data_IF_873579932853
#
_entry.id   IF_873579932853
#
_cell.length_a   1.000
_cell.length_b   1.000
_cell.length_c   1.000
_cell.angle_alpha   90.00
_cell.angle_beta   90.00
_cell.angle_gamma   90.00
#
_symmetry.space_group_name_H-M   'P 1'
#
loop_
_entity.id
_entity.type
_entity.pdbx_description
1 polymer ?
#
# COMPACT_ATOMS: atom_id res chain seq x y z
N UNK A 1 4.07 -6.38 -3.26
CA UNK A 1 3.92 -6.28 -5.11
C UNK A 1 3.94 -7.53 -5.76
N UNK A 2 4.64 -8.78 -5.67
CA UNK A 2 5.08 -9.77 -6.29
C UNK A 2 3.80 -10.74 -6.22
N UNK A 3 3.16 -10.52 -4.98
CA UNK A 3 2.24 -11.65 -4.89
C UNK A 3 0.79 -10.98 -5.30
N UNK A 4 0.86 -9.83 -5.73
CA UNK A 4 -0.45 -8.72 -5.74
C UNK A 4 -0.41 -8.77 -7.53
N UNK A 5 0.98 -8.65 -7.88
CA UNK A 5 0.81 -8.33 -9.05
C UNK A 5 0.82 -9.92 -9.68
N UNK A 6 0.81 -10.95 -9.39
CA UNK A 6 0.35 -12.45 -9.80
C UNK A 6 -1.11 -12.73 -10.07
N UNK A 7 -1.53 -12.40 -8.63
CA UNK A 7 -3.02 -12.83 -8.34
C UNK A 7 -4.21 -11.60 -9.16
N UNK A 8 -3.81 -10.26 -8.47
CA UNK A 8 -4.45 -8.99 -9.16
C UNK A 8 -4.49 -9.27 -10.45
N UNK A 9 -3.39 -8.61 -11.10
CA UNK A 9 -3.35 -8.21 -12.57
C UNK A 9 -3.14 -9.59 -13.54
N UNK A 10 -2.09 -10.84 -12.73
CA UNK A 10 -1.76 -11.56 -13.93
C UNK A 10 -2.78 -12.84 -13.99
N UNK A 11 -3.63 -13.32 -12.70
CA UNK A 11 -4.55 -14.25 -12.24
C UNK A 11 -3.26 -15.53 -12.13
N UNK A 12 -2.46 -15.41 -11.93
CA UNK A 12 -1.56 -16.68 -11.53
C UNK A 12 -1.41 -17.10 -10.18
N UNK A 13 -1.01 -18.01 -9.91
CA UNK A 13 -0.81 -18.65 -8.63
C UNK A 13 0.25 -18.73 -8.03
N UNK A 14 0.79 -18.45 -7.07
CA UNK A 14 1.90 -18.29 -6.19
C UNK A 14 2.56 -19.70 -5.92
N UNK A 15 3.49 -20.17 -5.62
CA UNK A 15 4.11 -21.77 -5.28
C UNK A 15 4.80 -21.50 -4.11
N UNK A 16 4.42 -22.06 -2.72
CA UNK A 16 4.93 -21.99 -1.82
C UNK A 16 5.54 -23.59 -0.78
N UNK A 17 6.78 -23.62 -0.11
CA UNK A 17 7.31 -24.19 0.24
C UNK A 17 5.91 -24.50 1.51
N UNK A 18 6.94 -25.77 1.91
CA UNK A 18 6.05 -26.48 3.14
C UNK A 18 6.02 -25.10 4.70
N UNK A 19 6.87 -24.55 4.29
CA UNK A 19 6.96 -23.57 5.18
C UNK A 19 6.42 -22.08 5.14
N UNK A 20 5.43 -22.01 4.20
CA UNK A 20 4.92 -20.82 3.92
C UNK A 20 6.22 -19.67 2.89
N UNK A 21 7.39 -20.22 2.78
CA UNK A 21 8.28 -19.19 1.84
C UNK A 21 7.69 -19.43 0.37
N UNK A 22 7.97 -18.27 -0.69
CA UNK A 22 7.66 -17.67 -2.06
C UNK A 22 8.35 -19.13 -2.61
N UNK A 23 8.39 -19.25 -3.32
CA UNK A 23 8.69 -20.50 -4.58
C UNK A 23 8.89 -19.80 -6.06
N UNK A 24 10.16 -19.44 -6.26
CA UNK A 24 10.26 -18.91 -7.77
C UNK A 24 9.83 -19.23 -8.89
N UNK A 25 8.48 -19.86 -8.60
CA UNK A 25 7.78 -20.31 -9.58
C UNK A 25 6.12 -19.98 -9.52
N UNK A 26 5.41 -20.43 -10.98
CA UNK A 26 4.43 -19.68 -10.81
C UNK A 26 2.86 -20.85 -11.04
N UNK A 27 1.70 -20.94 -10.94
CA UNK A 27 1.03 -21.49 -11.91
C UNK A 27 -0.17 -20.68 -12.56
N UNK A 28 0.27 -20.83 -13.98
CA UNK A 28 -0.95 -20.22 -14.58
C UNK A 28 -1.68 -21.50 -15.59
N UNK A 29 -3.36 -21.12 -15.34
CA UNK A 29 -4.11 -22.14 -15.73
C UNK A 29 -5.09 -21.07 -16.80
N UNK A 30 -4.84 -22.35 -18.19
CA UNK A 30 -4.46 -21.70 -19.44
C UNK A 30 -5.73 -22.52 -19.89
N UNK A 31 -6.99 -22.20 -20.48
CA UNK A 31 -7.95 -22.92 -21.33
C UNK A 31 -7.67 -23.22 -23.05
N UNK A 32 -6.99 -23.82 -23.60
CA UNK A 32 -6.28 -23.83 -24.81
C UNK A 32 -5.56 -25.55 -24.86
N UNK A 33 -4.99 -25.48 -25.71
CA UNK A 33 -4.20 -27.14 -26.14
C UNK A 33 -2.70 -26.93 -26.15
N UNK A 34 -1.89 -27.51 -26.29
CA UNK A 34 -0.42 -27.69 -25.56
C UNK A 34 0.38 -27.33 -26.33
N UNK A 35 -0.43 -26.52 -28.12
CA UNK A 35 0.35 -26.10 -29.18
C UNK A 35 0.72 -24.41 -28.27
N UNK A 36 2.42 -24.39 -29.23
CA UNK A 36 3.19 -23.33 -28.80
C UNK A 36 3.30 -22.99 -27.20
N UNK A 37 2.87 -24.17 -26.06
CA UNK A 37 3.39 -24.35 -24.89
C UNK A 37 4.61 -23.20 -24.26
N UNK A 38 5.92 -23.69 -24.79
CA UNK A 38 6.66 -22.83 -24.84
C UNK A 38 6.65 -21.20 -25.11
N UNK A 39 5.62 -20.60 -25.85
CA UNK A 39 5.76 -19.32 -26.25
C UNK A 39 5.05 -18.68 -25.07
N UNK A 40 3.94 -19.40 -24.72
CA UNK A 40 2.64 -18.94 -23.75
C UNK A 40 3.26 -18.84 -22.47
N UNK A 41 4.72 -19.86 -22.29
CA UNK A 41 5.42 -19.64 -20.92
C UNK A 41 6.38 -18.51 -20.63
N UNK A 42 7.02 -18.35 -21.83
CA UNK A 42 7.81 -17.03 -21.96
C UNK A 42 7.43 -16.14 -22.05
N UNK A 43 6.34 -15.83 -23.05
CA UNK A 43 4.91 -14.36 -22.82
C UNK A 43 4.64 -14.37 -21.58
N UNK A 44 4.45 -15.29 -20.20
CA UNK A 44 3.70 -15.03 -19.01
C UNK A 44 4.79 -14.73 -17.97
N UNK A 45 6.50 -15.37 -18.31
CA UNK A 45 7.60 -15.01 -17.62
C UNK A 45 7.98 -13.57 -18.00
N UNK A 46 7.88 -12.93 -18.91
CA UNK A 46 7.73 -11.95 -19.53
C UNK A 46 7.18 -10.45 -18.89
N UNK A 47 6.11 -11.09 -19.00
CA UNK A 47 5.18 -9.62 -18.48
C UNK A 47 5.15 -10.13 -17.07
N UNK A 48 5.74 -11.19 -16.60
CA UNK A 48 5.66 -10.85 -14.96
C UNK A 48 6.86 -10.40 -14.13
N UNK A 49 8.28 -10.61 -15.06
CA UNK A 49 9.47 -9.84 -15.27
C UNK A 49 9.38 -8.34 -15.28
N UNK A 50 8.58 -7.69 -16.33
CA UNK A 50 8.34 -6.35 -16.28
C UNK A 50 7.46 -5.55 -15.38
N UNK A 51 6.99 -6.52 -14.71
CA UNK A 51 5.65 -6.14 -13.69
C UNK A 51 6.64 -6.32 -12.26
N UNK A 52 7.74 -6.74 -12.53
CA UNK A 52 8.56 -6.69 -10.89
C UNK A 52 9.48 -5.88 -11.25
N UNK A 53 10.30 -5.32 -12.55
CA UNK A 53 11.34 -4.65 -12.70
C UNK A 53 10.20 -2.80 -12.41
N UNK A 54 9.33 -2.69 -12.75
CA UNK A 54 8.41 -1.44 -12.51
C UNK A 54 8.43 -1.56 -10.87
N UNK A 55 8.01 -2.88 -10.06
CA UNK A 55 7.82 -2.63 -8.75
C UNK A 55 9.19 -2.01 -7.80
N UNK A 56 10.38 -2.80 -8.47
CA UNK A 56 11.55 -2.76 -8.27
C UNK A 56 12.10 -1.05 -8.23
N UNK A 57 11.72 -0.36 -9.18
CA UNK A 57 11.60 1.03 -9.69
C UNK A 57 11.10 2.05 -8.27
N UNK A 58 10.29 1.62 -8.85
CA UNK A 58 8.89 2.73 -7.64
C UNK A 58 9.26 2.48 -6.60
N UNK A 59 9.97 1.46 -6.25
CA UNK A 59 10.23 0.81 -4.65
C UNK A 59 11.73 1.75 -4.09
N UNK A 60 12.62 2.06 -5.41
CA UNK A 60 13.59 2.67 -5.06
C UNK A 60 13.57 4.61 -5.79
N UNK A 61 12.52 4.94 -6.06
CA UNK A 61 12.14 6.28 -5.95
C UNK A 61 11.25 7.11 -4.96
N UNK A 62 10.59 6.10 -4.57
CA UNK A 62 9.43 6.44 -3.61
C UNK A 62 10.27 6.56 -2.19
N UNK A 63 11.59 5.53 -1.94
CA UNK A 63 12.43 5.63 -0.74
C UNK A 63 13.27 7.14 -1.00
N UNK A 64 13.04 8.15 -1.81
CA UNK A 64 13.52 9.86 -1.89
C UNK A 64 12.89 10.31 -1.95
N UNK A 65 11.32 10.43 -1.32
CA UNK A 65 9.97 10.76 -1.03
C UNK A 65 9.86 11.42 0.31
N UNK A 66 9.78 12.58 0.69
CA UNK A 66 9.76 13.10 1.94
C UNK A 66 8.37 13.14 1.97
N UNK A 67 7.67 12.35 3.26
CA UNK A 67 6.47 12.08 3.90
C UNK A 67 5.77 13.54 3.71
N UNK A 68 6.26 14.48 4.31
CA UNK A 68 5.79 15.79 4.87
C UNK A 68 5.56 16.93 3.51
N UNK A 69 5.99 16.40 2.73
CA UNK A 69 6.11 17.21 1.02
C UNK A 69 4.84 16.16 0.19
N UNK A 70 4.90 15.15 0.38
CA UNK A 70 3.70 14.15 -0.04
C UNK A 70 2.10 14.62 0.94
N UNK A 71 2.32 14.39 2.21
CA UNK A 71 1.04 15.14 2.99
C UNK A 71 0.36 16.75 1.94
N UNK A 72 1.57 17.68 1.77
CA UNK A 72 1.45 18.96 1.36
C UNK A 72 0.70 18.77 0.28
N UNK A 73 1.36 17.67 -0.82
CA UNK A 73 0.51 17.85 -2.16
C UNK A 73 -0.89 17.43 -1.92
N UNK A 74 -1.40 16.47 -0.71
CA UNK A 74 -2.80 16.14 -0.66
C UNK A 74 -4.00 17.18 -0.77
N UNK A 75 -3.65 18.69 -0.38
CA UNK A 75 -4.50 19.44 -0.68
C UNK A 75 -4.65 19.55 -2.23
N UNK A 76 -4.08 19.46 -3.29
CA UNK A 76 -4.58 19.19 -4.47
C UNK A 76 -5.15 17.69 -4.73
N UNK A 77 -5.39 17.11 -4.16
CA UNK A 77 -6.19 15.83 -4.10
C UNK A 77 -7.76 15.72 -3.71
N UNK A 78 -8.88 16.29 -4.50
CA UNK A 78 -10.36 16.24 -4.52
C UNK A 78 -10.72 15.05 -3.18
N UNK A 79 -10.96 15.45 -2.37
CA UNK A 79 -12.02 14.22 -1.66
C UNK A 79 -13.47 14.42 -1.81
N UNK A 80 -13.61 15.26 -1.97
CA UNK A 80 -14.83 15.74 -2.53
C UNK A 80 -15.37 16.92 -2.80
N UNK A 81 -16.09 17.46 -3.97
CA UNK A 81 -16.44 19.01 -4.72
C UNK A 81 -16.45 19.92 -3.43
N UNK A 82 -17.92 19.40 -2.63
CA UNK A 82 -18.56 20.26 -1.32
C UNK A 82 -17.30 20.21 -0.32
N UNK A 83 -16.72 19.68 0.18
CA UNK A 83 -16.16 19.12 1.49
C UNK A 83 -14.64 19.14 1.62
N UNK A 84 -13.63 19.59 0.43
CA UNK A 84 -12.98 20.08 0.55
C UNK A 84 -11.57 18.63 -0.29
N UNK A 85 -10.75 19.12 -0.16
CA UNK A 85 -9.50 18.35 -0.39
C UNK A 85 -8.87 16.95 0.52
N UNK A 86 -8.30 15.74 0.50
CA UNK A 86 -7.94 14.75 0.98
C UNK A 86 -7.69 15.64 2.49
N UNK A 87 -6.91 16.83 2.00
CA UNK A 87 -5.53 17.04 3.14
C UNK A 87 -6.73 17.00 4.62
N UNK A 88 -7.28 18.23 3.74
CA UNK A 88 -8.30 18.77 4.85
C UNK A 88 -9.88 18.04 5.50
N UNK A 89 -10.26 16.71 4.70
CA UNK A 89 -10.29 15.58 5.56
C UNK A 89 -9.49 14.68 5.97
N UNK A 90 -8.29 14.85 5.92
CA UNK A 90 -7.18 13.96 7.25
C UNK A 90 -7.22 15.07 8.38
N UNK A 91 -7.38 16.32 7.85
CA UNK A 91 -7.06 17.11 9.25
C UNK A 91 -8.49 17.37 10.42
N UNK A 92 -9.58 16.81 9.64
CA UNK A 92 -11.06 17.10 10.47
C UNK A 92 -10.57 15.70 11.24
N UNK A 93 -10.50 14.30 10.22
CA UNK A 93 -10.56 13.19 11.09
C UNK A 93 -9.33 12.82 12.13
N UNK A 94 -8.26 13.85 12.12
CA UNK A 94 -7.53 13.85 13.43
C UNK A 94 -7.92 14.48 14.26
N UNK A 95 -8.82 15.70 14.11
CA UNK A 95 -9.23 16.49 15.23
C UNK A 95 -9.96 15.67 15.94
N UNK A 96 -11.25 14.78 15.44
CA UNK A 96 -12.14 13.70 15.77
C UNK A 96 -11.55 12.71 16.69
N UNK A 97 -10.34 12.29 16.01
CA UNK A 97 -9.51 10.63 16.76
C UNK A 97 -8.67 11.25 18.15
N UNK A 98 -8.39 12.84 17.83
CA UNK A 98 -7.87 13.05 19.28
C UNK A 98 -8.68 13.12 20.61
N UNK A 99 -10.09 13.87 19.85
CA UNK A 99 -11.32 13.67 21.15
C UNK A 99 -11.67 12.63 21.29
N UNK A 100 -11.80 11.16 20.65
CA UNK A 100 -12.25 10.40 20.69
C UNK A 100 -10.95 9.58 21.74
N UNK A 101 -10.02 9.76 21.36
CA UNK A 101 -8.56 9.00 22.60
C UNK A 101 -8.71 9.17 23.62
N UNK A 102 -9.01 10.63 23.54
CA UNK A 102 -9.28 11.37 25.60
C UNK A 102 -10.48 10.34 26.15
N UNK A 103 -11.32 10.29 25.31
CA UNK A 103 -13.22 9.79 26.25
C UNK A 103 -12.28 8.04 26.35
N UNK A 104 -11.69 7.34 25.91
CA UNK A 104 -11.08 6.21 25.43
C UNK A 104 -10.19 5.81 26.95
N UNK A 105 -9.83 6.93 27.01
CA UNK A 105 -8.53 6.78 27.97
C UNK A 105 -7.19 6.42 27.70
N UNK A 106 -6.73 6.63 26.15
CA UNK A 106 -5.61 6.51 25.87
C UNK A 106 -4.37 7.39 26.87
N UNK A 107 -3.39 6.61 27.13
CA UNK A 107 -2.46 7.45 27.37
C UNK A 107 -1.88 8.58 26.00
N UNK A 108 -1.23 9.25 27.01
CA UNK A 108 -0.74 10.33 26.14
C UNK A 108 0.33 9.84 25.27
N UNK A 109 1.56 8.81 25.42
CA UNK A 109 1.75 8.18 24.16
C UNK A 109 1.13 7.68 22.76
N UNK A 110 0.02 7.06 23.54
CA UNK A 110 -0.82 6.51 21.70
C UNK A 110 -1.71 6.82 21.63
N UNK A 111 -1.40 8.53 21.96
CA UNK A 111 -2.29 9.80 21.91
C UNK A 111 -1.29 10.50 20.85
N UNK A 112 0.32 10.65 21.03
CA UNK A 112 0.70 11.39 20.19
C UNK A 112 0.91 10.45 18.89
N UNK A 113 0.81 9.60 18.94
CA UNK A 113 0.90 8.49 17.60
C UNK A 113 -0.32 8.20 16.90
N UNK A 114 -1.30 8.64 17.75
CA UNK A 114 -3.03 8.53 16.62
C UNK A 114 -2.90 9.85 16.43
N UNK A 115 -2.26 11.05 16.70
CA UNK A 115 -2.20 12.42 15.92
C UNK A 115 -1.30 12.23 14.81
N UNK A 116 -0.47 11.37 15.23
CA UNK A 116 1.07 11.63 14.07
C UNK A 116 0.10 10.70 12.97
N UNK A 117 -0.38 9.58 13.20
CA UNK A 117 -1.17 8.78 12.74
C UNK A 117 -1.91 9.27 11.15
N UNK A 118 -2.81 10.00 12.22
CA UNK A 118 -3.82 10.70 11.58
C UNK A 118 -3.38 11.68 10.63
N UNK A 119 -2.53 12.22 10.93
CA UNK A 119 -1.65 13.26 10.01
C UNK A 119 -0.92 12.97 8.80
N UNK A 120 -0.56 11.87 8.57
CA UNK A 120 -0.03 11.39 7.70
C UNK A 120 -0.81 9.99 7.15
N UNK A 121 -1.58 9.13 7.50
CA UNK A 121 -2.45 8.08 6.51
C UNK A 121 -2.08 7.94 5.33
N UNK A 122 -2.92 8.65 4.54
CA UNK A 122 -2.88 8.87 3.29
C UNK A 122 -1.84 9.28 2.48
N UNK A 123 -0.69 9.46 2.96
CA UNK A 123 0.39 10.05 1.99
C UNK A 123 0.97 9.25 0.97
N UNK A 124 0.69 7.54 0.88
CA UNK A 124 1.18 6.67 0.09
C UNK A 124 0.50 6.42 -1.26
N UNK A 125 -0.53 7.30 -1.01
CA UNK A 125 -1.53 7.76 -2.01
C UNK A 125 -0.42 8.46 -3.50
N UNK A 126 0.38 9.30 -3.23
CA UNK A 126 0.86 10.07 -3.89
C UNK A 126 2.65 9.50 -4.31
N UNK A 127 2.59 8.03 -3.72
CA UNK A 127 3.80 7.39 -3.95
C UNK A 127 3.49 6.29 -5.67
N UNK A 128 4.99 6.35 -6.40
CA UNK A 128 4.42 5.77 -7.34
C UNK A 128 4.61 4.20 -7.01
N UNK A 129 4.66 3.68 -6.09
CA UNK A 129 4.03 2.54 -6.32
C UNK A 129 2.80 1.59 -5.81
N UNK A 130 2.01 2.90 -5.33
CA UNK A 130 0.77 2.82 -4.62
C UNK A 130 -0.21 3.22 -6.06
N UNK A 131 0.40 4.16 -7.10
CA UNK A 131 0.02 4.72 -8.13
C UNK A 131 -0.33 3.49 -9.42
N UNK A 132 1.19 2.64 -8.99
CA UNK A 132 0.96 1.33 -9.82
C UNK A 132 0.12 0.04 -9.61
N UNK A 133 -0.05 0.38 -7.95
CA UNK A 133 -0.51 -1.41 -7.44
C UNK A 133 -1.28 -1.00 -6.24
N UNK A 134 -2.72 -0.42 -6.49
CA UNK A 134 -3.19 0.49 -5.93
C UNK A 134 -3.95 -0.28 -4.88
N UNK A 135 -3.69 -1.67 -4.85
CA UNK A 135 -4.11 -2.36 -3.86
C UNK A 135 -2.99 -2.31 -2.42
N UNK A 136 -2.21 -2.15 -2.72
CA UNK A 136 -0.74 -1.74 -1.83
C UNK A 136 -1.09 -0.76 -0.68
N UNK A 137 -2.31 -0.08 -0.87
CA UNK A 137 -2.58 1.29 -0.22
C UNK A 137 -2.34 0.64 1.15
N UNK A 138 -2.01 1.61 2.06
CA UNK A 138 -1.76 1.31 3.45
C UNK A 138 -0.83 0.35 3.50
N UNK A 139 -0.33 -0.90 2.62
CA UNK A 139 0.38 -1.48 3.36
C UNK A 139 2.03 -0.83 3.11
N UNK A 140 1.90 -0.18 1.36
CA UNK A 140 3.38 0.49 1.19
C UNK A 140 3.50 1.80 2.32
N UNK A 141 2.38 2.05 3.07
CA UNK A 141 2.14 3.65 3.81
C UNK A 141 3.05 2.86 4.71
N UNK A 142 2.57 1.78 5.37
CA UNK A 142 3.35 0.92 6.85
C UNK A 142 4.95 1.10 6.39
N UNK A 143 5.00 0.44 5.16
CA UNK A 143 6.48 0.00 4.71
C UNK A 143 7.66 1.59 4.61
N UNK A 144 6.98 2.65 3.92
CA UNK A 144 7.38 3.70 3.76
C UNK A 144 7.65 4.12 5.45
N UNK A 145 6.71 4.39 6.13
CA UNK A 145 6.51 4.91 7.37
C UNK A 145 7.34 4.48 8.56
N UNK A 146 7.97 3.69 8.45
CA UNK A 146 9.04 2.40 9.10
C UNK A 146 10.41 3.09 8.46
N UNK A 147 10.45 3.42 7.09
CA UNK A 147 12.27 4.09 6.62
C UNK A 147 12.31 5.17 7.09
N UNK A 148 11.05 6.05 7.20
CA UNK A 148 10.95 7.42 7.06
C UNK A 148 11.05 7.80 8.92
N UNK A 149 11.37 6.29 9.86
CA UNK A 149 11.63 6.30 11.15
C UNK A 149 10.70 6.69 11.80
N UNK A 150 9.45 6.34 11.56
CA UNK A 150 8.04 6.60 12.51
C UNK A 150 8.26 5.73 13.45
N UNK A 151 7.21 5.50 14.05
CA UNK A 151 6.59 4.53 15.28
C UNK A 151 5.93 3.20 14.28
N UNK A 152 6.58 1.85 15.45
CA UNK A 152 5.99 0.75 14.54
C UNK A 152 4.03 0.86 14.78
N UNK A 153 3.65 2.02 15.55
CA UNK A 153 2.06 1.99 16.14
C UNK A 153 1.32 2.93 14.80
N UNK A 154 2.32 3.73 15.19
CA UNK A 154 1.77 4.66 13.80
C UNK A 154 1.62 4.29 12.45
N UNK A 155 3.01 3.28 12.14
CA UNK A 155 2.76 2.23 10.76
C UNK A 155 2.29 1.57 10.99
N UNK A 156 1.44 0.77 11.55
CA UNK A 156 0.56 0.12 12.05
C UNK A 156 -0.93 0.47 11.48
N UNK A 157 -1.20 1.60 12.09
CA UNK A 157 -2.31 2.45 12.36
C UNK A 157 -2.49 2.64 10.61
N UNK A 158 -1.25 3.19 10.18
CA UNK A 158 -1.38 3.63 8.79
C UNK A 158 -1.79 2.26 7.51
N UNK A 159 -1.03 1.58 7.58
CA UNK A 159 -1.46 -0.20 7.43
C UNK A 159 -3.13 -0.23 7.24
N UNK A 160 -3.80 -0.36 8.82
CA UNK A 160 -4.93 -0.75 9.68
C UNK A 160 -5.93 -0.06 9.42
N UNK A 161 -6.03 1.39 8.51
CA UNK A 161 -6.93 2.10 9.13
C UNK A 161 -7.92 1.83 7.52
N UNK A 162 -7.76 1.10 6.91
CA UNK A 162 -8.89 0.82 5.90
C UNK A 162 -9.64 -1.02 6.11
N UNK A 163 -9.14 -1.44 7.78
CA UNK A 163 -9.92 -2.64 8.30
C UNK A 163 -10.73 -2.57 8.95
N UNK A 164 -12.24 -3.49 8.87
CA UNK A 164 -12.06 -4.67 8.13
C UNK A 164 -12.50 -4.48 7.12
N UNK A 165 -11.56 -5.08 6.08
CA UNK A 165 -11.42 -5.20 4.33
C UNK A 165 -13.05 -6.27 4.25
N UNK A 166 -13.25 -6.73 4.76
CA UNK A 166 -14.96 -7.80 4.88
C UNK A 166 -14.92 -8.38 6.27
N UNK A 167 -16.72 -8.41 5.80
CA UNK A 167 -17.10 -8.60 7.26
C UNK A 167 -16.82 -10.30 7.32
#
# INVERSE_FOLDING_TARGET
VLVTSMKEHQRYFVVRDQDGKLLPNFISVRNGNAECLENVIKGNEKVLVARLEDGEFFWREDQKLVISDLVEKLNNVTFHEKIGSLREHMIRTGQIAVLLAEKAGLSVDETVDLARAAAIYKFDLLTGMVGEFDELQGIMGEKYALLAGETPAVAAAIREHYMPTSA
#
